data_IF_711365522418
#
_entry.id   IF_711365522418
#
_cell.length_a   1.000
_cell.length_b   1.000
_cell.length_c   1.000
_cell.angle_alpha   90.00
_cell.angle_beta   90.00
_cell.angle_gamma   90.00
#
_symmetry.space_group_name_H-M   'P 1'
#
loop_
_entity.id
_entity.type
_entity.pdbx_description
1 polymer ?
#
# COMPACT_ATOMS: atom_id res chain seq x y z
N UNK A 1 1.61 -38.66 58.01
CA UNK A 1 0.43 -38.69 57.32
C UNK A 1 1.03 -37.45 56.51
N UNK A 2 0.38 -37.59 54.75
CA UNK A 2 0.61 -36.41 53.90
C UNK A 2 -0.15 -35.37 53.99
N UNK A 3 0.37 -34.30 54.41
CA UNK A 3 -0.86 -33.00 55.06
C UNK A 3 -1.08 -32.71 53.15
N UNK A 4 -2.25 -32.90 52.81
CA UNK A 4 -2.48 -32.67 51.27
C UNK A 4 -3.34 -31.50 51.31
N UNK A 5 -1.96 -30.42 51.00
CA UNK A 5 -2.21 -28.92 50.83
C UNK A 5 -3.55 -28.57 49.28
N UNK A 6 -4.85 -28.98 49.65
CA UNK A 6 -5.70 -28.43 48.61
C UNK A 6 -5.26 -27.12 47.92
N UNK A 7 -5.22 -27.28 46.36
CA UNK A 7 -5.19 -26.31 46.01
C UNK A 7 -6.75 -25.76 45.23
N UNK A 8 -6.94 -24.61 46.74
CA UNK A 8 -7.76 -24.25 46.88
C UNK A 8 -8.32 -23.31 45.47
N UNK A 9 -8.85 -23.50 44.58
CA UNK A 9 -9.03 -22.03 43.39
C UNK A 9 -9.88 -21.27 44.08
N UNK A 10 -9.34 -20.49 44.58
CA UNK A 10 -10.14 -19.02 45.08
C UNK A 10 -11.45 -18.65 44.04
N UNK A 11 -12.29 -18.18 44.10
CA UNK A 11 -13.80 -18.14 43.82
C UNK A 11 -12.81 -16.65 43.97
N UNK A 12 -13.30 -16.26 42.73
CA UNK A 12 -12.85 -14.76 42.48
C UNK A 12 -14.79 -14.07 43.58
N UNK A 13 -14.51 -12.90 44.02
CA UNK A 13 -15.18 -11.89 44.73
C UNK A 13 -16.35 -11.55 43.33
N UNK A 14 -17.79 -11.94 43.61
CA UNK A 14 -18.71 -11.98 42.66
C UNK A 14 -18.78 -9.99 41.82
N UNK A 15 -18.22 -9.06 42.41
CA UNK A 15 -17.98 -7.79 41.66
C UNK A 15 -16.32 -7.70 40.77
N UNK A 16 -16.02 -8.97 40.78
CA UNK A 16 -14.66 -8.56 40.02
C UNK A 16 -15.31 -8.55 38.10
N UNK A 17 -14.84 -7.58 37.56
CA UNK A 17 -15.04 -8.01 36.17
C UNK A 17 -14.59 -8.83 35.32
N UNK A 18 -15.95 -9.52 35.00
CA UNK A 18 -15.29 -10.64 34.00
C UNK A 18 -14.26 -10.20 32.80
N UNK A 19 -12.75 -10.78 33.07
CA UNK A 19 -12.53 -10.50 31.45
C UNK A 19 -12.81 -11.35 30.19
N UNK A 20 -13.39 -10.48 29.44
CA UNK A 20 -14.39 -10.66 28.46
C UNK A 20 -13.27 -11.77 27.86
N UNK A 21 -13.75 -12.54 27.35
CA UNK A 21 -13.06 -13.81 26.67
C UNK A 21 -13.76 -12.74 25.23
N UNK A 22 -12.13 -11.86 24.23
CA UNK A 22 -12.87 -11.54 23.13
C UNK A 22 -13.26 -13.04 22.23
N UNK A 23 -13.68 -12.69 21.67
CA UNK A 23 -14.32 -13.77 20.49
C UNK A 23 -13.44 -13.66 19.62
N UNK A 24 -12.62 -14.73 20.09
CA UNK A 24 -11.87 -15.18 18.73
C UNK A 24 -12.30 -14.81 17.58
N UNK A 25 -12.18 -14.12 16.72
CA UNK A 25 -12.49 -13.76 15.43
C UNK A 25 -12.23 -14.67 14.31
N UNK A 26 -12.56 -15.45 13.48
CA UNK A 26 -12.64 -16.26 13.04
C UNK A 26 -10.79 -16.87 12.65
N UNK A 27 -10.43 -17.93 13.33
CA UNK A 27 -8.71 -18.02 13.91
C UNK A 27 -8.12 -18.27 12.69
N UNK A 28 -7.91 -17.27 11.79
CA UNK A 28 -7.01 -17.21 10.78
C UNK A 28 -5.68 -18.35 10.93
N UNK A 29 -5.97 -19.42 11.00
CA UNK A 29 -5.49 -20.70 10.66
C UNK A 29 -4.68 -19.95 9.09
N UNK A 30 -3.58 -19.89 9.31
CA UNK A 30 -3.21 -19.30 7.66
C UNK A 30 -2.75 -20.86 7.69
N UNK A 31 -3.35 -21.40 6.65
CA UNK A 31 -2.41 -22.50 6.09
C UNK A 31 -0.84 -22.45 5.99
N UNK A 32 -0.13 -23.52 6.36
CA UNK A 32 0.94 -23.43 6.16
C UNK A 32 1.80 -23.60 4.79
N UNK A 33 0.91 -23.72 3.73
CA UNK A 33 1.52 -23.23 2.55
C UNK A 33 0.71 -22.36 1.76
N UNK A 34 0.12 -21.33 2.29
CA UNK A 34 -0.52 -19.97 1.69
C UNK A 34 0.73 -19.10 1.62
N UNK A 35 1.00 -18.38 0.17
CA UNK A 35 1.68 -17.42 0.03
C UNK A 35 1.41 -16.37 0.79
N UNK A 36 2.71 -16.05 1.52
CA UNK A 36 2.59 -14.36 2.84
C UNK A 36 1.78 -13.76 1.58
N UNK A 37 0.42 -12.84 2.00
CA UNK A 37 0.26 -11.93 1.13
C UNK A 37 1.05 -10.94 1.65
N UNK A 38 1.51 -9.85 0.38
CA UNK A 38 2.53 -8.92 0.43
C UNK A 38 1.88 -7.94 1.47
N UNK A 39 2.77 -7.70 2.88
CA UNK A 39 2.25 -6.85 3.90
C UNK A 39 2.10 -5.41 3.32
N UNK A 40 3.01 -5.59 2.37
CA UNK A 40 2.51 -4.11 1.51
C UNK A 40 1.61 -3.72 0.52
N UNK A 41 0.94 -4.36 0.15
CA UNK A 41 0.03 -4.19 -0.88
C UNK A 41 -0.81 -2.77 -0.84
N UNK A 42 -1.66 -2.92 0.55
CA UNK A 42 -2.59 -1.29 0.92
C UNK A 42 -1.52 -0.16 0.74
N UNK A 43 -0.49 -0.60 1.34
CA UNK A 43 0.15 0.95 0.96
C UNK A 43 0.76 1.29 -0.30
N UNK A 44 1.48 0.09 -1.20
CA UNK A 44 1.59 0.06 -2.73
C UNK A 44 0.35 0.86 -3.38
N UNK A 45 -0.89 0.07 -3.33
CA UNK A 45 -2.19 0.64 -3.55
C UNK A 45 -2.84 2.19 -3.80
N UNK A 46 -1.75 2.40 -2.27
CA UNK A 46 -2.59 3.82 -1.92
C UNK A 46 -1.49 4.92 -2.41
N UNK A 47 -0.48 5.16 -2.58
CA UNK A 47 0.78 5.58 -3.08
C UNK A 47 1.01 5.60 -4.90
N UNK A 48 0.60 4.52 -5.17
CA UNK A 48 0.13 4.48 -6.58
C UNK A 48 -0.90 5.66 -6.82
N UNK A 49 -2.35 5.52 -5.72
CA UNK A 49 -3.53 6.27 -6.23
C UNK A 49 -3.00 7.67 -5.82
N UNK A 50 -2.40 8.06 -4.90
CA UNK A 50 -1.52 9.77 -4.59
C UNK A 50 -0.77 9.74 -5.65
N UNK A 51 0.17 9.20 -6.76
CA UNK A 51 0.50 9.60 -7.78
C UNK A 51 0.16 9.76 -8.97
N UNK A 52 -1.00 9.08 -9.16
CA UNK A 52 -1.98 9.74 -9.89
C UNK A 52 -2.81 10.74 -9.75
N UNK A 53 -3.13 11.13 -8.85
CA UNK A 53 -4.30 12.23 -8.45
C UNK A 53 -3.27 13.11 -8.75
N UNK A 54 -1.76 13.36 -8.10
CA UNK A 54 -0.70 14.22 -8.32
C UNK A 54 -0.78 14.55 -9.87
N UNK A 55 -0.60 13.40 -10.41
CA UNK A 55 0.04 13.76 -12.19
C UNK A 55 -1.47 14.30 -12.80
N UNK A 56 -2.73 14.22 -12.06
CA UNK A 56 -3.74 14.50 -12.96
C UNK A 56 -4.01 15.87 -12.80
N UNK A 57 -4.04 16.19 -11.40
CA UNK A 57 -4.07 17.71 -11.22
C UNK A 57 -3.03 18.05 -12.09
N UNK A 58 -1.40 18.39 -11.69
CA UNK A 58 -0.53 19.05 -12.37
C UNK A 58 -0.61 18.74 -14.00
N UNK A 59 -1.00 18.03 -14.44
CA UNK A 59 -1.36 18.32 -15.94
C UNK A 59 -2.64 19.15 -16.18
N UNK A 60 -3.55 18.93 -15.59
CA UNK A 60 -5.01 19.75 -15.34
C UNK A 60 -4.05 21.55 -15.55
N UNK A 61 -3.76 21.34 -14.51
CA UNK A 61 -2.84 23.00 -14.24
C UNK A 61 -2.39 23.49 -14.97
N UNK A 62 -1.05 22.74 -15.47
CA UNK A 62 -0.33 23.21 -16.79
C UNK A 62 -1.39 23.24 -17.90
N UNK A 63 -2.35 22.11 -18.02
CA UNK A 63 -3.06 22.61 -19.31
C UNK A 63 -3.96 24.27 -19.60
N UNK A 64 -4.83 24.78 -17.93
CA UNK A 64 -5.15 25.57 -18.16
C UNK A 64 -4.19 26.91 -18.10
N UNK A 65 -3.36 26.86 -17.43
CA UNK A 65 -1.98 28.14 -18.04
C UNK A 65 -1.77 27.85 -19.19
N UNK A 66 -1.19 26.78 -19.86
CA UNK A 66 -1.21 26.78 -21.48
C UNK A 66 -2.20 27.42 -22.13
N UNK A 67 -3.86 27.08 -21.98
CA UNK A 67 -4.35 27.86 -22.42
C UNK A 67 -4.62 28.92 -22.23
N UNK A 68 -4.54 29.52 -21.00
CA UNK A 68 -4.74 31.22 -20.10
C UNK A 68 -3.25 31.26 -21.22
N UNK A 69 -1.97 31.27 -21.49
CA UNK A 69 -0.95 31.91 -21.62
C UNK A 69 -1.34 31.91 -23.61
N UNK A 70 -2.06 30.85 -23.82
CA UNK A 70 -1.46 30.78 -25.89
C UNK A 70 -3.09 30.58 -26.52
N UNK A 71 -3.83 32.25 -25.63
CA UNK A 71 -4.95 32.44 -25.88
C UNK A 71 -5.46 30.25 -26.52
N UNK A 72 -5.69 29.89 -26.25
CA UNK A 72 -6.16 28.51 -26.32
C UNK A 72 -5.54 27.62 -27.61
N UNK A 73 -4.34 28.58 -28.44
CA UNK A 73 -3.31 27.91 -29.05
C UNK A 73 -2.16 26.42 -28.87
N UNK A 74 -2.75 25.61 -29.13
CA UNK A 74 -1.70 24.63 -28.70
C UNK A 74 -0.40 24.62 -29.40
N UNK A 75 0.50 25.21 -29.12
CA UNK A 75 2.17 25.05 -29.95
C UNK A 75 2.03 23.23 -30.53
N UNK A 76 2.03 22.89 -31.60
CA UNK A 76 2.72 21.90 -31.79
C UNK A 76 4.01 21.16 -31.85
N UNK A 77 4.84 22.27 -31.14
CA UNK A 77 6.14 21.86 -30.88
C UNK A 77 6.39 19.97 -30.30
N UNK A 78 5.94 19.47 -30.79
CA UNK A 78 5.84 17.83 -31.05
C UNK A 78 8.16 17.81 -30.16
N UNK A 79 8.35 17.50 -29.26
CA UNK A 79 9.85 16.94 -28.73
C UNK A 79 10.71 16.81 -30.23
N UNK A 80 11.56 17.93 -30.06
CA UNK A 80 12.25 18.16 -31.16
C UNK A 80 13.62 17.69 -29.68
N UNK A 81 13.75 16.49 -29.25
CA UNK A 81 14.43 15.30 -29.07
C UNK A 81 14.61 13.90 -29.64
N UNK A 82 14.57 13.49 -30.81
CA UNK A 82 15.43 12.17 -30.97
C UNK A 82 16.25 12.92 -32.22
N UNK A 83 17.47 12.87 -31.61
CA UNK A 83 18.67 12.73 -32.60
C UNK A 83 18.85 11.18 -32.55
N UNK A 84 18.64 10.30 -33.57
CA UNK A 84 19.16 8.97 -33.70
C UNK A 84 21.01 9.38 -33.85
N UNK A 85 21.84 9.67 -33.14
CA UNK A 85 23.08 9.73 -33.09
C UNK A 85 23.62 8.05 -32.46
N UNK A 86 24.13 7.43 -32.84
CA UNK A 86 24.96 6.32 -32.61
C UNK A 86 24.24 5.39 -31.85
N UNK A 87 23.30 4.31 -32.94
CA UNK A 87 23.35 2.70 -32.40
C UNK A 87 24.18 2.89 -33.90
N UNK A 88 25.70 2.15 -34.14
CA UNK A 88 26.35 1.79 -34.96
C UNK A 88 26.94 0.61 -34.63
N UNK A 89 25.84 -0.39 -34.98
CA UNK A 89 26.87 -2.01 -35.60
C UNK A 89 27.56 -2.48 -34.69
N UNK A 90 26.79 -3.76 -33.62
CA UNK A 90 26.91 -5.12 -33.90
C UNK A 90 27.63 -5.45 -35.47
N UNK A 91 29.10 -5.75 -35.51
CA UNK A 91 29.48 -6.95 -36.16
C UNK A 91 30.88 -7.18 -36.02
N UNK A 92 31.44 -8.11 -35.01
CA UNK A 92 32.22 -9.43 -35.71
C UNK A 92 33.56 -8.66 -35.85
N UNK A 93 34.37 -9.02 -34.93
CA UNK A 93 35.34 -10.00 -35.20
C UNK A 93 35.95 -11.03 -34.03
#
# INVERSE_FOLDING_TARGET
MPQGKLKVKTKLPAKSKPKRKTAKGPAATKRTNRPIAPKKQKHEAAQKLKKTITKNVNAAIEDDLRAKALDGKKSLTSKKKASPAANRKSKRK
#
